data_IF_992104984457
#
_entry.id   IF_992104984457
#
_cell.length_a   1.000
_cell.length_b   1.000
_cell.length_c   1.000
_cell.angle_alpha   90.00
_cell.angle_beta   90.00
_cell.angle_gamma   90.00
#
_symmetry.space_group_name_H-M   'P 1'
#
loop_
_entity.id
_entity.type
_entity.pdbx_description
1 polymer ?
#
# COMPACT_ATOMS: atom_id res chain seq x y z
N UNK A 1 -6.74 -20.10 16.78
CA UNK A 1 -5.92 -18.47 17.37
C UNK A 1 -6.59 -17.79 18.13
N UNK A 2 -6.05 -17.21 19.39
CA UNK A 2 -6.59 -16.26 20.35
C UNK A 2 -6.15 -14.50 20.59
N UNK A 3 -7.45 -14.22 20.84
CA UNK A 3 -6.92 -12.52 20.45
C UNK A 3 -7.01 -12.33 21.90
N UNK A 4 -5.81 -11.65 22.23
CA UNK A 4 -5.38 -11.02 23.67
C UNK A 4 -5.10 -9.42 23.41
N UNK A 5 -5.48 -8.46 24.30
CA UNK A 5 -4.60 -7.46 24.83
C UNK A 5 -3.18 -7.35 24.96
N UNK A 6 -2.23 -6.63 24.63
CA UNK A 6 -1.28 -6.82 25.63
C UNK A 6 -0.84 -7.24 26.87
N UNK A 7 -1.24 -5.86 27.70
CA UNK A 7 -1.57 -6.73 29.04
C UNK A 7 -1.98 -7.67 29.45
N UNK A 8 -3.14 -8.52 28.56
CA UNK A 8 -3.44 -9.85 28.85
C UNK A 8 -2.27 -10.95 28.62
N UNK A 9 -1.80 -10.15 27.60
CA UNK A 9 -0.26 -11.43 27.15
C UNK A 9 1.00 -11.33 28.27
N UNK A 10 1.09 -10.32 28.71
CA UNK A 10 2.46 -9.83 29.40
C UNK A 10 1.78 -10.49 30.99
N UNK A 11 0.79 -10.37 31.77
CA UNK A 11 -0.05 -11.23 32.62
C UNK A 11 0.34 -12.58 32.41
N UNK A 12 0.21 -13.42 31.13
CA UNK A 12 0.41 -14.81 31.01
C UNK A 12 1.73 -14.94 30.87
N UNK A 13 2.79 -14.19 30.20
CA UNK A 13 3.91 -14.45 30.44
C UNK A 13 4.36 -14.50 31.67
N UNK A 14 4.27 -13.43 32.32
CA UNK A 14 4.76 -13.87 33.87
C UNK A 14 3.81 -14.69 34.77
N UNK A 15 2.93 -15.07 34.52
CA UNK A 15 1.77 -16.57 35.55
C UNK A 15 2.86 -17.43 34.97
N UNK A 16 3.75 -17.55 33.31
CA UNK A 16 4.43 -18.47 32.91
C UNK A 16 5.81 -18.56 33.50
N UNK A 17 6.51 -17.65 34.12
CA UNK A 17 7.61 -17.24 34.51
C UNK A 17 7.56 -18.01 36.24
N UNK A 18 6.39 -17.13 36.65
CA UNK A 18 6.25 -18.10 38.11
C UNK A 18 5.87 -19.60 37.91
N UNK A 19 5.57 -20.31 37.21
CA UNK A 19 4.60 -21.08 37.22
C UNK A 19 6.14 -22.27 37.17
N UNK A 20 7.20 -21.77 35.55
CA UNK A 20 8.77 -22.58 35.83
C UNK A 20 9.35 -22.32 37.38
N UNK A 21 9.67 -21.37 37.89
CA UNK A 21 10.46 -21.07 38.94
C UNK A 21 9.54 -21.72 40.20
N UNK A 22 8.56 -21.62 40.33
CA UNK A 22 7.87 -22.29 41.56
C UNK A 22 7.24 -23.46 41.52
N UNK A 23 6.72 -23.98 40.45
CA UNK A 23 6.36 -25.68 40.03
C UNK A 23 7.39 -26.63 39.46
N UNK A 24 7.96 -25.94 38.91
CA UNK A 24 8.72 -26.49 37.87
C UNK A 24 10.33 -26.58 38.00
N UNK A 25 10.26 -25.51 39.17
CA UNK A 25 11.96 -26.10 39.73
C UNK A 25 12.79 -25.07 38.65
N UNK A 26 12.39 -25.13 37.54
CA UNK A 26 13.18 -24.74 36.41
C UNK A 26 13.64 -23.15 35.90
N UNK A 27 14.59 -22.92 36.85
CA UNK A 27 14.85 -21.19 37.13
C UNK A 27 15.47 -21.03 35.22
N UNK A 28 16.56 -21.54 34.62
CA UNK A 28 16.80 -21.30 33.73
C UNK A 28 15.99 -20.76 32.46
N UNK A 29 14.94 -21.61 32.34
CA UNK A 29 13.58 -21.73 31.64
C UNK A 29 12.92 -20.69 31.70
N UNK A 30 12.38 -20.42 32.91
CA UNK A 30 11.98 -18.91 33.61
C UNK A 30 12.69 -17.61 33.21
N UNK A 31 14.08 -17.66 33.25
CA UNK A 31 15.04 -16.34 32.87
C UNK A 31 14.60 -16.49 31.42
N UNK A 32 14.93 -17.73 30.78
CA UNK A 32 14.46 -17.70 29.12
C UNK A 32 12.92 -17.12 28.85
N UNK A 33 12.40 -17.36 29.47
CA UNK A 33 11.55 -16.84 29.10
C UNK A 33 10.62 -15.50 29.75
N UNK A 34 11.19 -15.15 30.72
CA UNK A 34 11.21 -13.58 31.21
C UNK A 34 11.99 -12.56 30.06
N UNK A 35 12.87 -12.81 29.59
CA UNK A 35 13.67 -12.21 28.74
C UNK A 35 13.52 -11.58 27.22
N UNK A 36 12.10 -13.04 26.89
CA UNK A 36 11.67 -13.32 25.58
C UNK A 36 10.89 -11.89 25.47
N UNK A 37 11.00 -11.27 23.94
CA UNK A 37 9.63 -10.31 24.17
C UNK A 37 8.48 -10.71 23.78
N UNK A 38 7.43 -9.99 24.16
CA UNK A 38 6.26 -9.70 24.55
C UNK A 38 5.48 -10.45 22.97
N UNK A 39 5.88 -10.11 21.86
CA UNK A 39 5.88 -10.52 20.55
C UNK A 39 6.41 -12.28 19.95
N UNK A 40 7.43 -12.07 20.85
CA UNK A 40 8.01 -13.90 20.83
C UNK A 40 7.14 -14.75 21.47
N UNK A 41 6.80 -14.12 22.77
CA UNK A 41 6.18 -14.78 23.86
C UNK A 41 4.77 -15.50 23.03
N UNK A 42 3.97 -14.36 22.53
CA UNK A 42 2.72 -14.58 21.47
C UNK A 42 2.47 -15.71 20.21
N UNK A 43 3.71 -15.22 19.45
CA UNK A 43 4.12 -16.08 18.28
C UNK A 43 4.06 -17.66 18.70
N UNK A 44 5.01 -17.87 19.74
CA UNK A 44 4.75 -19.35 20.39
C UNK A 44 4.41 -19.74 20.98
N UNK A 45 2.45 -18.84 21.41
CA UNK A 45 2.12 -19.72 21.84
C UNK A 45 0.92 -19.24 21.11
N UNK A 46 0.76 -19.05 19.69
CA UNK A 46 0.11 -18.81 18.80
C UNK A 46 -1.43 -18.27 19.29
N UNK A 47 -1.06 -16.40 20.11
CA UNK A 47 -1.72 -15.54 20.76
C UNK A 47 -1.33 -13.98 19.46
N UNK A 48 -2.71 -13.84 18.83
CA UNK A 48 -2.68 -12.32 18.10
C UNK A 48 -2.82 -11.40 18.95
N UNK A 49 -1.87 -10.24 19.38
CA UNK A 49 -2.01 -8.99 20.35
C UNK A 49 -3.22 -7.99 19.51
N UNK A 50 -4.31 -8.22 20.53
CA UNK A 50 -5.16 -6.76 19.95
C UNK A 50 -4.68 -5.63 19.75
N UNK A 51 -4.91 -4.93 18.52
CA UNK A 51 -4.17 -3.53 18.56
C UNK A 51 -5.51 -3.02 18.72
N UNK A 52 -5.06 -2.01 19.41
CA UNK A 52 -6.62 -1.19 20.34
C UNK A 52 -7.10 -0.16 19.49
N UNK A 53 -6.04 0.14 18.36
CA UNK A 53 -6.46 1.08 17.59
C UNK A 53 -7.56 0.68 16.87
N UNK A 54 -7.33 -1.06 16.07
CA UNK A 54 -8.25 -1.39 15.25
C UNK A 54 -9.96 -1.55 15.87
N UNK A 55 -10.25 -1.32 16.83
CA UNK A 55 -11.66 -0.96 17.27
C UNK A 55 -12.26 -0.19 16.68
N UNK A 56 -12.98 -0.27 15.68
CA UNK A 56 -14.70 -0.25 14.93
C UNK A 56 -14.38 1.34 14.29
N UNK A 57 -13.57 2.10 13.51
CA UNK A 57 -14.20 3.08 12.27
C UNK A 57 -13.16 3.00 11.42
N UNK A 58 -13.47 1.36 11.14
CA UNK A 58 -13.21 1.27 9.60
C UNK A 58 -14.69 1.76 9.01
N UNK A 59 -14.19 2.69 8.09
CA UNK A 59 -15.16 3.39 7.04
C UNK A 59 -15.87 2.04 6.34
N UNK A 60 -17.24 1.58 6.25
CA UNK A 60 -18.22 1.00 5.89
C UNK A 60 -17.69 0.49 4.18
N UNK A 61 -17.56 -0.44 3.29
CA UNK A 61 -17.10 -0.27 2.21
C UNK A 61 -17.87 0.39 1.05
N UNK A 62 -19.06 0.85 1.74
CA UNK A 62 -20.08 2.04 0.72
C UNK A 62 -19.26 3.69 0.68
N UNK A 63 -18.92 3.57 2.03
CA UNK A 63 -18.06 4.91 2.58
C UNK A 63 -16.78 4.98 1.88
N UNK A 64 -16.01 3.71 1.93
CA UNK A 64 -14.79 3.70 0.74
C UNK A 64 -14.97 3.82 -0.64
N UNK A 65 -15.91 3.57 -0.84
CA UNK A 65 -16.34 3.82 -1.96
C UNK A 65 -16.92 4.75 -2.66
N UNK A 66 -17.80 5.82 -1.63
CA UNK A 66 -17.69 7.54 -1.82
C UNK A 66 -16.67 8.12 -1.90
N UNK A 67 -15.91 7.87 -1.07
CA UNK A 67 -14.53 8.76 -0.92
C UNK A 67 -13.74 8.63 -2.01
N UNK A 68 -13.45 7.03 -2.95
CA UNK A 68 -13.26 6.94 -3.77
C UNK A 68 -13.41 7.94 -5.03
N UNK A 69 -14.56 7.65 -5.08
CA UNK A 69 -15.70 8.69 -6.21
C UNK A 69 -14.93 10.35 -6.01
N UNK A 70 -15.51 10.62 -4.58
CA UNK A 70 -15.47 11.76 -4.13
C UNK A 70 -14.02 12.59 -5.13
N UNK A 71 -12.70 11.11 -4.56
CA UNK A 71 -11.74 11.80 -5.17
C UNK A 71 -11.42 11.31 -6.44
N UNK A 72 -11.56 10.48 -7.24
CA UNK A 72 -11.66 10.47 -8.61
C UNK A 72 -12.62 11.60 -9.55
N UNK A 73 -13.63 12.40 -9.21
CA UNK A 73 -14.19 13.76 -9.61
C UNK A 73 -13.29 14.78 -9.61
N UNK A 74 -12.34 15.05 -8.38
CA UNK A 74 -11.65 16.41 -8.12
C UNK A 74 -10.19 15.91 -8.77
N UNK A 75 -9.95 14.66 -8.80
CA UNK A 75 -8.69 14.30 -9.87
C UNK A 75 -9.26 15.01 -11.44
N UNK A 76 -10.34 14.58 -11.89
CA UNK A 76 -10.75 15.04 -12.94
C UNK A 76 -10.85 16.35 -12.75
N UNK A 77 -11.48 17.06 -12.40
CA UNK A 77 -11.42 18.55 -12.39
C UNK A 77 -10.11 19.41 -11.91
N UNK A 78 -9.23 18.46 -11.41
CA UNK A 78 -8.04 19.20 -11.37
C UNK A 78 -7.57 18.45 -12.42
N UNK A 79 -6.99 18.13 -13.41
CA UNK A 79 -6.53 17.60 -14.47
C UNK A 79 -7.28 18.55 -15.71
N UNK A 80 -8.77 18.90 -15.87
CA UNK A 80 -9.48 19.67 -16.57
C UNK A 80 -8.68 20.98 -16.21
N UNK A 81 -8.66 21.44 -15.24
CA UNK A 81 -8.09 22.92 -14.50
C UNK A 81 -6.61 22.92 -15.41
N UNK A 82 -5.58 22.33 -15.03
CA UNK A 82 -4.36 22.02 -15.99
C UNK A 82 -4.15 21.64 -17.16
N UNK A 83 -4.97 21.64 -17.80
CA UNK A 83 -5.11 21.64 -19.13
C UNK A 83 -5.76 22.89 -19.98
N UNK A 84 -6.41 23.73 -19.06
CA UNK A 84 -6.93 24.48 -19.36
C UNK A 84 -5.55 25.66 -19.13
N UNK A 85 -5.00 25.91 -17.94
CA UNK A 85 -3.83 26.73 -17.98
C UNK A 85 -2.94 25.97 -18.79
N UNK A 86 -2.62 25.04 -19.21
CA UNK A 86 -1.68 24.58 -20.30
C UNK A 86 -2.07 25.37 -21.54
N UNK A 87 -3.53 25.59 -22.13
CA UNK A 87 -3.25 26.64 -22.95
C UNK A 87 -3.27 28.05 -22.98
N UNK A 88 -3.63 28.20 -21.60
CA UNK A 88 -3.23 29.66 -21.34
C UNK A 88 -1.81 30.20 -21.47
N UNK A 89 -0.89 29.23 -21.05
CA UNK A 89 0.64 29.48 -20.65
C UNK A 89 1.29 28.96 -21.87
N UNK A 90 0.74 28.06 -22.96
CA UNK A 90 1.23 27.68 -24.35
C UNK A 90 1.77 28.97 -24.94
N UNK A 91 2.57 29.27 -25.14
CA UNK A 91 3.28 30.51 -26.00
C UNK A 91 1.93 30.40 -27.39
N UNK A 92 1.54 31.60 -27.81
CA UNK A 92 0.59 31.35 -28.83
C UNK A 92 1.79 30.64 -30.27
N UNK A 93 1.71 28.97 -30.49
CA UNK A 93 2.24 28.63 -31.50
C UNK A 93 1.40 29.03 -33.17
N UNK A 94 0.94 30.08 -33.29
CA UNK A 94 0.60 30.87 -34.40
C UNK A 94 2.00 31.51 -35.06
N UNK A 95 2.73 30.24 -35.47
CA UNK A 95 4.06 30.31 -36.42
C UNK A 95 4.36 29.60 -37.42
N UNK A 96 3.76 29.16 -38.43
CA UNK A 96 3.29 29.10 -39.77
C UNK A 96 4.79 27.46 -39.79
N UNK A 97 3.80 26.20 -39.83
CA UNK A 97 4.58 25.57 -40.53
C UNK A 97 4.35 25.27 -41.87
N UNK A 98 4.16 26.23 -42.83
CA UNK A 98 4.26 25.99 -44.24
C UNK A 98 5.32 25.00 -44.46
N UNK A 99 4.80 23.54 -44.71
CA UNK A 99 5.66 22.60 -45.07
C UNK A 99 5.20 22.15 -45.92
N UNK A 100 5.16 23.81 -47.18
CA UNK A 100 5.35 23.20 -48.72
C UNK A 100 6.27 21.95 -49.39
N UNK A 101 6.47 20.94 -48.74
CA UNK A 101 7.75 19.97 -49.74
C UNK A 101 7.17 19.33 -50.88
N UNK A 102 6.46 20.70 -51.89
CA UNK A 102 6.22 19.30 -53.05
C UNK A 102 7.19 18.74 -53.56
N UNK A 103 7.61 17.14 -53.35
CA UNK A 103 8.00 16.70 -54.27
C UNK A 103 8.07 15.34 -55.13
N UNK A 104 6.95 15.82 -55.66
CA UNK A 104 6.00 15.03 -56.66
C UNK A 104 7.16 14.78 -58.23
N UNK A 105 7.86 13.83 -58.00
CA UNK A 105 8.34 12.69 -59.47
C UNK A 105 9.19 11.55 -58.54
N UNK A 106 8.11 10.37 -59.15
CA UNK A 106 8.72 9.67 -60.21
C UNK A 106 10.02 8.41 -60.33
N UNK A 107 9.32 7.20 -59.75
CA UNK A 107 9.50 6.13 -60.96
C UNK A 107 8.95 4.84 -59.92
N UNK A 108 7.80 4.25 -60.73
CA UNK A 108 7.58 3.00 -60.61
C UNK A 108 8.64 1.97 -61.42
N UNK A 109 9.09 1.11 -60.72
CA UNK A 109 9.59 0.23 -61.31
C UNK A 109 9.85 -1.12 -60.86
N UNK A 110 8.66 -1.77 -61.61
CA UNK A 110 8.40 -3.01 -61.52
C UNK A 110 9.93 -3.86 -61.86
N UNK A 111 10.22 -4.64 -60.55
CA UNK A 111 11.11 -5.94 -60.68
C UNK A 111 10.41 -6.88 -59.93
N UNK A 112 9.85 -8.09 -60.61
CA UNK A 112 9.53 -9.14 -60.22
C UNK A 112 10.81 -9.89 -60.67
N UNK A 113 11.43 -10.59 -59.10
CA UNK A 113 13.07 -11.28 -60.36
C UNK A 113 13.24 -12.02 -59.09
N UNK A 114 13.27 -13.83 -59.15
CA UNK A 114 12.81 -14.80 -58.76
C UNK A 114 14.83 -14.95 -57.50
N UNK A 115 14.31 -16.02 -56.31
CA UNK A 115 14.59 -16.73 -56.19
C UNK A 115 14.11 -17.58 -54.68
#
# INVERSE_FOLDING_TARGET
MKMLTQEQVEGRKAKAVRFLRDVLEDDDRADEVEEESLDDYAERKHIQIENPSRKNNMATNAELKRKVRELEDENAELRETVDQIADLVAPDDDADADDDSDDADDQSDDVDDDR
#
